data_IF_849573662525
#
_entry.id   IF_849573662525
#
_cell.length_a   1.000
_cell.length_b   1.000
_cell.length_c   1.000
_cell.angle_alpha   90.00
_cell.angle_beta   90.00
_cell.angle_gamma   90.00
#
_symmetry.space_group_name_H-M   'P 1'
#
loop_
_entity.id
_entity.type
_entity.pdbx_description
1 polymer ?
#
# COMPACT_ATOMS: atom_id res chain seq x y z
N UNK A 1 10.65 7.05 19.09
CA UNK A 1 9.93 5.40 18.58
C UNK A 1 8.54 5.61 18.57
N UNK A 2 7.54 6.17 19.55
CA UNK A 2 6.31 6.00 19.36
C UNK A 2 5.90 6.69 17.86
N UNK A 3 5.79 7.64 17.55
CA UNK A 3 5.96 8.50 15.83
C UNK A 3 5.76 7.60 14.78
N UNK A 4 6.81 6.54 15.03
CA UNK A 4 7.10 5.51 13.88
C UNK A 4 5.91 4.32 13.99
N UNK A 5 5.39 3.81 15.08
CA UNK A 5 4.86 3.02 15.34
C UNK A 5 3.00 3.60 14.88
N UNK A 6 2.52 4.82 15.03
CA UNK A 6 1.50 5.03 14.42
C UNK A 6 1.75 5.75 13.20
N UNK A 7 2.72 6.15 12.38
CA UNK A 7 2.50 5.96 11.17
C UNK A 7 2.69 4.62 10.30
N UNK A 8 3.48 3.76 11.04
CA UNK A 8 3.20 2.34 10.32
C UNK A 8 1.86 1.69 10.70
N UNK A 9 1.47 2.19 11.36
CA UNK A 9 -0.31 1.48 11.92
C UNK A 9 -1.03 2.21 10.16
N UNK A 10 -1.31 3.37 10.34
CA UNK A 10 -2.00 4.52 9.61
C UNK A 10 -1.52 3.60 8.43
N UNK A 11 -0.14 3.40 7.21
CA UNK A 11 -0.22 2.71 6.40
C UNK A 11 -0.15 1.30 6.30
N UNK A 12 -0.24 0.98 7.30
CA UNK A 12 -0.88 -1.00 7.56
C UNK A 12 -2.54 -0.51 7.34
N UNK A 13 -3.05 0.20 7.76
CA UNK A 13 -4.53 0.50 7.45
C UNK A 13 -4.85 0.72 6.04
N UNK A 14 -4.01 2.02 5.12
CA UNK A 14 -4.21 2.08 4.02
C UNK A 14 -3.93 0.88 2.74
N UNK A 15 -2.82 -0.19 3.57
CA UNK A 15 -2.72 -0.95 2.65
C UNK A 15 -3.45 -1.82 2.51
N UNK A 16 -4.22 -2.08 3.84
CA UNK A 16 -5.08 -3.18 3.62
C UNK A 16 -6.64 -3.03 2.58
N UNK A 17 -7.03 -1.50 2.86
CA UNK A 17 -8.16 -1.13 1.98
C UNK A 17 -7.64 -0.62 0.64
N UNK A 18 -6.18 -0.52 0.27
CA UNK A 18 -6.31 -0.13 -1.44
C UNK A 18 -6.13 -1.82 -1.66
N UNK A 19 -5.58 -3.16 -0.88
CA UNK A 19 -5.48 -3.98 -1.65
C UNK A 19 -7.03 -4.63 -1.43
N UNK A 20 -7.78 -4.20 -0.52
CA UNK A 20 -9.15 -5.21 -0.50
C UNK A 20 -10.02 -4.12 -1.66
N UNK A 21 -9.76 -3.14 -2.07
CA UNK A 21 -10.49 -2.40 -3.37
C UNK A 21 -10.58 -3.43 -4.62
N UNK A 22 -8.64 -3.35 -4.69
CA UNK A 22 -8.11 -3.87 -5.68
C UNK A 22 -8.75 -5.32 -5.76
N UNK A 23 -8.63 -6.47 -4.97
CA UNK A 23 -9.23 -7.48 -4.81
C UNK A 23 -11.00 -7.62 -5.03
N UNK A 24 -11.76 -6.61 -4.47
CA UNK A 24 -12.94 -6.06 -5.10
C UNK A 24 -13.09 -6.15 -6.67
N UNK A 25 -12.31 -5.52 -7.26
CA UNK A 25 -12.34 -5.90 -9.11
C UNK A 25 -12.06 -7.11 -9.59
N UNK A 26 -11.13 -8.10 -8.88
CA UNK A 26 -10.71 -8.92 -9.17
C UNK A 26 -8.90 -8.90 -9.85
N UNK A 27 -8.79 -7.49 -9.10
CA UNK A 27 -7.28 -7.16 -9.71
C UNK A 27 -6.37 -7.53 -7.76
N UNK A 28 -5.49 -8.89 -8.42
CA UNK A 28 -4.65 -9.44 -7.09
C UNK A 28 -3.20 -8.74 -7.28
N UNK A 29 -2.74 -7.54 -6.22
CA UNK A 29 -1.90 -6.81 -6.17
C UNK A 29 -0.57 -7.97 -5.65
N UNK A 30 0.47 -7.41 -5.82
CA UNK A 30 1.47 -8.22 -5.03
C UNK A 30 2.55 -6.94 -4.79
N UNK A 31 2.83 -7.34 -3.45
CA UNK A 31 2.89 -6.71 -2.25
C UNK A 31 5.09 -6.57 -2.56
N UNK A 32 5.07 -5.37 -2.79
CA UNK A 32 6.42 -4.88 -2.98
C UNK A 32 7.64 -4.72 -1.62
N UNK A 33 8.32 -5.25 -1.47
CA UNK A 33 10.15 -5.28 -0.59
C UNK A 33 9.79 -4.64 0.90
N UNK A 34 9.07 -3.54 1.42
CA UNK A 34 9.21 -3.06 2.39
C UNK A 34 7.92 -2.82 3.00
N UNK A 35 6.76 -3.30 2.26
CA UNK A 35 5.47 -3.65 2.58
C UNK A 35 5.15 -4.83 3.54
N UNK A 36 6.01 -5.57 3.14
CA UNK A 36 5.78 -7.37 3.43
C UNK A 36 5.98 -6.87 5.05
N UNK A 37 6.84 -6.31 5.55
CA UNK A 37 7.15 -6.48 7.21
C UNK A 37 5.84 -5.86 7.80
N UNK A 38 4.98 -4.68 7.17
CA UNK A 38 4.23 -3.83 7.58
C UNK A 38 2.76 -5.00 7.81
N UNK A 39 2.58 -5.50 6.30
CA UNK A 39 1.46 -6.66 6.54
C UNK A 39 1.56 -7.74 7.04
N UNK A 40 2.59 -8.22 7.53
CA UNK A 40 2.61 -9.70 8.56
C UNK A 40 2.91 -9.67 9.34
N UNK A 41 3.75 -8.65 10.13
CA UNK A 41 3.72 -8.06 11.60
C UNK A 41 2.44 -8.14 12.74
N UNK A 42 2.40 -8.84 13.68
CA UNK A 42 1.37 -9.06 14.81
C UNK A 42 0.23 -7.88 14.95
N UNK A 43 -0.43 -7.60 14.96
CA UNK A 43 -1.06 -6.67 15.60
C UNK A 43 -0.65 -6.08 16.96
N UNK A 44 -0.05 -4.85 17.04
CA UNK A 44 0.28 -4.20 17.79
C UNK A 44 1.84 -4.13 18.30
N UNK A 45 2.36 -4.66 16.97
CA UNK A 45 3.76 -4.71 16.94
C UNK A 45 4.23 -3.79 15.60
N UNK A 46 4.47 -2.71 15.34
CA UNK A 46 5.16 -1.80 14.39
C UNK A 46 6.39 -2.55 14.08
N UNK A 47 7.08 -2.60 12.76
CA UNK A 47 8.61 -2.73 12.19
C UNK A 47 9.21 -1.32 12.81
N UNK A 48 10.09 -1.43 13.23
CA UNK A 48 11.55 -0.96 13.37
C UNK A 48 11.93 -0.03 12.38
N UNK A 49 11.84 -0.20 11.25
CA UNK A 49 12.34 0.37 9.88
C UNK A 49 10.86 1.46 9.35
N UNK A 50 11.60 2.22 9.55
CA UNK A 50 11.02 3.51 8.14
C UNK A 50 10.36 3.28 7.45
N UNK A 51 9.55 2.58 6.95
CA UNK A 51 8.62 2.40 5.89
C UNK A 51 8.20 3.58 5.35
N UNK A 52 8.19 4.90 3.91
CA UNK A 52 7.48 6.10 3.68
C UNK A 52 6.67 5.58 2.80
N UNK A 53 6.95 4.82 2.20
CA UNK A 53 5.78 4.41 1.37
C UNK A 53 5.57 2.99 0.71
N UNK A 54 4.51 2.91 -0.05
CA UNK A 54 3.91 1.44 -0.10
C UNK A 54 3.79 0.66 -1.53
N UNK A 55 4.75 0.08 -1.91
CA UNK A 55 4.64 -0.62 -3.29
C UNK A 55 3.89 -1.81 -3.38
N UNK A 56 2.93 -1.79 -4.24
CA UNK A 56 2.05 -2.57 -4.70
C UNK A 56 2.31 -2.85 -6.38
N UNK A 57 2.77 -4.11 -6.76
CA UNK A 57 2.65 -4.33 -8.09
C UNK A 57 1.39 -4.90 -8.78
N UNK A 58 0.82 -4.97 -9.94
CA UNK A 58 -0.17 -5.41 -10.91
C UNK A 58 0.06 -6.06 -12.17
N UNK A 59 -0.52 -6.68 -12.63
CA UNK A 59 -0.10 -6.95 -14.32
C UNK A 59 -0.41 -6.25 -14.85
N UNK A 60 0.22 -5.68 -15.88
CA UNK A 60 0.13 -4.52 -17.02
C UNK A 60 -1.35 -3.97 -17.15
N UNK A 61 -2.14 -5.45 -17.77
CA UNK A 61 -3.37 -5.71 -18.44
C UNK A 61 -4.31 -4.54 -17.36
N UNK A 62 -3.81 -4.90 -15.96
CA UNK A 62 -4.51 -4.28 -15.04
C UNK A 62 -4.48 -2.75 -14.08
N UNK A 63 -3.53 -2.54 -15.12
CA UNK A 63 -2.61 -0.89 -14.67
C UNK A 63 -3.76 0.05 -14.49
N UNK A 64 -4.29 0.46 -15.49
CA UNK A 64 -5.54 1.62 -15.84
C UNK A 64 -6.73 1.06 -14.80
N UNK A 65 -7.13 -0.18 -14.26
CA UNK A 65 -7.96 -0.47 -13.92
C UNK A 65 -8.08 -0.20 -12.04
N UNK A 66 -6.54 -0.62 -11.98
CA UNK A 66 -5.77 -0.49 -10.33
C UNK A 66 -5.54 1.31 -10.38
N UNK A 67 -5.61 1.98 -11.40
CA UNK A 67 -5.34 3.40 -11.25
C UNK A 67 -6.53 3.95 -11.14
N UNK A 68 -7.55 3.48 -11.43
CA UNK A 68 -9.24 4.64 -11.45
C UNK A 68 -9.50 3.91 -10.15
N UNK A 69 -9.34 2.59 -9.94
CA UNK A 69 -9.54 2.20 -8.08
C UNK A 69 -9.45 2.81 -7.14
N UNK A 70 -7.91 3.09 -7.57
CA UNK A 70 -6.92 3.82 -6.52
C UNK A 70 -7.53 5.71 -6.27
N UNK A 71 -7.84 5.93 -7.86
CA UNK A 71 -8.26 7.32 -7.77
C UNK A 71 -9.83 7.47 -7.12
N UNK A 72 -10.97 6.36 -7.31
CA UNK A 72 -11.81 6.49 -6.59
C UNK A 72 -11.70 6.06 -4.76
N UNK A 73 -11.02 5.57 -4.26
CA UNK A 73 -10.33 5.59 -3.26
C UNK A 73 -9.63 7.01 -2.55
N UNK A 74 -9.59 8.27 -3.74
CA UNK A 74 -8.87 9.42 -3.01
C UNK A 74 -7.19 9.51 -3.31
N UNK A 75 -6.69 8.55 -3.76
CA UNK A 75 -5.52 8.79 -3.67
C UNK A 75 -5.48 9.63 -5.37
N UNK A 76 -4.40 10.21 -5.18
CA UNK A 76 -4.14 11.26 -6.37
C UNK A 76 -2.56 10.87 -6.92
N UNK A 77 -2.86 10.81 -8.49
CA UNK A 77 -1.93 10.50 -9.17
C UNK A 77 -0.89 12.05 -8.54
N UNK A 78 0.69 11.07 -8.29
CA UNK A 78 1.50 12.28 -7.81
C UNK A 78 2.75 12.61 -9.17
N UNK A 79 2.49 13.18 -10.03
CA UNK A 79 3.52 13.39 -11.51
C UNK A 79 4.80 13.13 -10.69
N UNK A 80 5.69 12.54 -10.75
CA UNK A 80 6.64 11.88 -9.89
C UNK A 80 7.95 11.73 -11.08
N UNK A 81 8.75 12.70 -11.57
CA UNK A 81 9.97 12.04 -12.52
C UNK A 81 10.67 11.39 -11.36
N UNK A 82 10.72 9.86 -12.63
CA UNK A 82 11.24 8.62 -11.65
C UNK A 82 13.07 9.35 -11.47
N UNK A 83 12.85 9.64 -10.40
CA UNK A 83 14.19 9.89 -9.26
C UNK A 83 14.74 8.52 -8.89
#
# INVERSE_FOLDING_TARGET
HDCNRERNLRLRAQLREAVAALNRRGIVPLLLKGAVPLFLAPAGQAPSRMTSDLDLAVEPANEAAAQICLEELGYVEVAGERG
#
